data_IF_700362757544
#
_entry.id   IF_700362757544
#
_cell.length_a   1.000
_cell.length_b   1.000
_cell.length_c   1.000
_cell.angle_alpha   90.00
_cell.angle_beta   90.00
_cell.angle_gamma   90.00
#
_symmetry.space_group_name_H-M   'P 1'
#
loop_
_entity.id
_entity.type
_entity.pdbx_description
1 polymer ?
#
# COMPACT_ATOMS: atom_id res chain seq x y z
N UNK A 1 38.41 -23.72 -34.41
CA UNK A 1 37.67 -23.88 -33.31
C UNK A 1 38.35 -25.03 -32.19
N UNK A 2 39.46 -25.45 -32.55
CA UNK A 2 40.37 -26.25 -31.29
C UNK A 2 41.21 -24.59 -30.67
N UNK A 3 41.68 -23.80 -31.17
CA UNK A 3 42.31 -22.74 -30.21
C UNK A 3 41.57 -21.69 -29.15
N UNK A 4 40.42 -22.31 -29.19
CA UNK A 4 39.65 -21.15 -28.42
C UNK A 4 38.85 -22.33 -27.37
N UNK A 5 38.66 -23.96 -27.60
CA UNK A 5 38.55 -24.91 -26.77
C UNK A 5 39.31 -24.76 -25.77
N UNK A 6 40.79 -25.05 -26.18
CA UNK A 6 42.55 -25.01 -25.62
C UNK A 6 42.30 -23.88 -24.30
N UNK A 7 42.35 -22.32 -25.53
CA UNK A 7 41.90 -21.43 -24.26
C UNK A 7 40.99 -21.10 -23.53
N UNK A 8 40.29 -22.14 -23.22
CA UNK A 8 38.75 -22.26 -22.28
C UNK A 8 39.25 -23.19 -21.21
N UNK A 9 39.79 -24.38 -22.02
CA UNK A 9 40.37 -25.61 -21.26
C UNK A 9 41.84 -25.25 -20.04
N UNK A 10 42.67 -24.07 -20.94
CA UNK A 10 43.67 -23.50 -19.99
C UNK A 10 43.09 -22.47 -18.93
N UNK A 11 41.53 -21.87 -19.58
CA UNK A 11 41.24 -20.71 -18.42
C UNK A 11 41.18 -21.51 -17.33
N UNK A 12 40.05 -22.36 -17.18
CA UNK A 12 39.32 -23.26 -16.30
C UNK A 12 40.64 -23.77 -15.28
N UNK A 13 41.86 -24.10 -16.21
CA UNK A 13 43.04 -24.98 -15.20
C UNK A 13 43.73 -23.90 -14.40
N UNK A 14 43.86 -22.58 -15.01
CA UNK A 14 44.47 -21.76 -14.35
C UNK A 14 43.78 -21.22 -13.28
N UNK A 15 41.85 -21.19 -13.26
CA UNK A 15 41.20 -20.78 -12.13
C UNK A 15 41.16 -22.19 -11.17
N UNK A 16 41.25 -23.22 -11.30
CA UNK A 16 41.76 -24.48 -10.13
C UNK A 16 42.85 -24.15 -9.82
N UNK A 17 44.01 -24.05 -9.92
CA UNK A 17 45.06 -23.43 -9.72
C UNK A 17 45.32 -22.21 -8.88
N UNK A 18 44.63 -21.22 -9.44
CA UNK A 18 44.51 -20.04 -8.66
C UNK A 18 43.73 -20.47 -7.40
N UNK A 19 42.94 -21.51 -7.32
CA UNK A 19 41.87 -21.59 -6.06
C UNK A 19 43.42 -22.16 -5.07
N UNK A 20 43.92 -23.64 -5.52
CA UNK A 20 44.37 -24.43 -4.87
C UNK A 20 45.68 -23.63 -4.37
N UNK A 21 46.05 -22.34 -4.69
CA UNK A 21 47.04 -21.14 -4.56
C UNK A 21 46.56 -20.47 -3.20
N UNK A 22 45.51 -19.85 -3.18
CA UNK A 22 44.69 -19.11 -2.07
C UNK A 22 43.98 -19.66 -1.45
N UNK A 23 43.68 -21.05 -1.01
CA UNK A 23 42.86 -21.84 -0.48
C UNK A 23 42.90 -20.98 0.84
N UNK A 24 44.24 -21.41 1.88
CA UNK A 24 43.69 -20.27 2.61
C UNK A 24 43.20 -18.90 3.06
N UNK A 25 44.01 -18.59 2.07
CA UNK A 25 43.04 -16.80 2.30
C UNK A 25 41.61 -16.91 1.56
N UNK A 26 41.19 -17.84 0.68
CA UNK A 26 39.64 -17.94 0.44
C UNK A 26 38.84 -18.46 1.62
N UNK A 27 39.12 -19.35 1.74
CA UNK A 27 38.99 -20.05 3.33
C UNK A 27 38.64 -18.87 4.57
N UNK A 28 40.10 -18.34 4.83
CA UNK A 28 39.23 -17.07 5.76
C UNK A 28 38.70 -15.81 5.53
N UNK A 29 38.65 -15.43 3.74
CA UNK A 29 37.96 -14.28 3.52
C UNK A 29 36.03 -14.97 3.60
N UNK A 30 36.04 -16.13 3.64
CA UNK A 30 34.42 -16.80 3.76
C UNK A 30 34.17 -16.75 4.83
N UNK A 31 34.96 -17.49 5.73
CA UNK A 31 34.78 -17.30 7.34
C UNK A 31 34.27 -16.17 7.62
N UNK A 32 35.40 -15.03 7.38
CA UNK A 32 35.19 -13.18 7.72
C UNK A 32 34.00 -12.96 7.44
N UNK A 33 33.46 -13.22 6.09
CA UNK A 33 32.57 -12.61 5.21
C UNK A 33 31.23 -13.41 5.86
N UNK A 34 31.23 -14.70 6.68
CA UNK A 34 30.09 -15.33 6.86
C UNK A 34 30.06 -14.80 8.28
N UNK A 35 31.06 -14.51 9.28
CA UNK A 35 31.05 -13.65 10.55
C UNK A 35 30.15 -12.45 10.74
N UNK A 36 30.68 -11.71 9.68
CA UNK A 36 30.36 -10.17 9.09
C UNK A 36 28.55 -9.89 9.07
N UNK A 37 28.49 -10.96 7.84
CA UNK A 37 26.97 -11.10 7.70
C UNK A 37 26.13 -11.63 8.22
N UNK A 38 26.65 -12.72 9.20
CA UNK A 38 26.08 -13.01 10.56
C UNK A 38 25.59 -12.10 11.71
N UNK A 39 26.30 -11.45 11.76
CA UNK A 39 26.63 -10.07 13.00
C UNK A 39 25.61 -9.01 12.03
N UNK A 40 25.73 -8.61 11.39
CA UNK A 40 24.73 -7.75 10.41
C UNK A 40 23.42 -8.23 10.11
N UNK A 41 23.07 -9.75 9.63
CA UNK A 41 21.93 -10.01 9.93
C UNK A 41 21.27 -10.17 11.40
N UNK A 42 21.63 -10.27 12.71
CA UNK A 42 21.43 -9.89 13.44
C UNK A 42 20.81 -8.56 14.49
N UNK A 43 21.89 -7.47 14.20
CA UNK A 43 21.73 -6.69 14.81
C UNK A 43 20.76 -5.36 13.59
N UNK A 44 21.10 -5.74 12.66
CA UNK A 44 20.45 -5.06 11.65
C UNK A 44 19.08 -5.52 11.49
N UNK A 45 18.45 -5.90 12.25
CA UNK A 45 16.82 -6.02 12.11
C UNK A 45 15.96 -5.06 10.69
N UNK A 46 15.31 -5.38 9.75
CA UNK A 46 14.65 -3.78 9.51
C UNK A 46 13.19 -4.62 9.79
N UNK A 47 12.35 -3.97 10.22
CA UNK A 47 11.07 -3.84 10.79
C UNK A 47 10.08 -3.73 9.41
N UNK A 48 8.88 -3.54 9.00
CA UNK A 48 7.93 -2.87 8.21
C UNK A 48 6.46 -3.20 9.03
N UNK A 49 5.88 -1.82 8.82
CA UNK A 49 4.29 -1.71 9.23
C UNK A 49 3.70 -1.35 7.97
N UNK A 50 2.85 -1.84 7.99
CA UNK A 50 1.72 -1.58 7.29
C UNK A 50 0.23 -0.96 7.47
N UNK A 51 -0.05 0.27 7.04
CA UNK A 51 -1.48 1.11 7.82
C UNK A 51 -2.16 0.71 5.79
N UNK A 52 -3.38 0.23 5.96
CA UNK A 52 -4.52 0.09 5.19
C UNK A 52 -5.18 1.01 5.19
N UNK A 53 -5.63 2.45 4.67
CA UNK A 53 -6.12 3.94 4.58
C UNK A 53 -7.16 3.67 3.69
N UNK A 54 -8.32 4.65 3.43
CA UNK A 54 -9.23 4.64 3.05
C UNK A 54 -9.29 6.66 2.94
N UNK A 55 -8.42 6.97 1.89
CA UNK A 55 -8.92 8.28 1.80
C UNK A 55 -10.66 8.89 1.40
N UNK A 56 -10.89 10.05 2.60
CA UNK A 56 -12.47 10.18 2.12
C UNK A 56 -12.34 11.75 1.77
N UNK A 57 -13.38 12.15 0.87
CA UNK A 57 -13.59 13.72 0.05
C UNK A 57 -12.66 13.82 -0.62
N UNK A 58 -12.38 12.68 -1.36
CA UNK A 58 -11.23 13.23 -2.58
C UNK A 58 -10.11 14.10 -2.18
N UNK A 59 -9.73 13.40 -1.07
CA UNK A 59 -8.05 13.75 -0.05
C UNK A 59 -7.04 13.23 -0.78
N UNK A 60 -7.12 11.72 -1.68
CA UNK A 60 -6.40 11.20 -1.97
C UNK A 60 -4.67 11.46 -2.91
N UNK A 61 -5.10 12.73 -3.12
CA UNK A 61 -3.54 13.68 -3.70
C UNK A 61 -3.23 14.39 -2.49
N UNK A 62 -3.79 14.50 -1.84
CA UNK A 62 -3.69 15.26 -0.02
C UNK A 62 -3.06 14.29 0.61
N UNK A 63 -3.56 12.93 0.68
CA UNK A 63 -2.52 12.07 1.66
C UNK A 63 -1.26 11.23 1.18
N UNK A 64 -0.97 11.28 -0.80
CA UNK A 64 -0.22 11.27 -1.63
C UNK A 64 1.32 12.28 -0.67
N UNK A 65 0.79 13.43 -1.29
CA UNK A 65 1.68 14.69 -0.84
C UNK A 65 2.13 14.61 0.41
N UNK A 66 1.62 14.18 1.79
CA UNK A 66 1.56 14.22 3.14
C UNK A 66 2.89 13.17 3.30
N UNK A 67 2.16 11.83 2.59
CA UNK A 67 3.57 11.34 2.74
C UNK A 67 4.72 11.38 1.83
N UNK A 68 4.64 11.85 0.68
CA UNK A 68 5.67 12.38 0.51
C UNK A 68 6.63 13.57 0.85
N UNK A 69 6.05 14.41 1.59
CA UNK A 69 6.76 15.53 2.48
C UNK A 69 7.58 14.25 3.48
N UNK A 70 6.73 13.48 4.33
CA UNK A 70 7.27 12.91 5.31
C UNK A 70 8.39 12.38 4.85
N UNK A 71 8.04 11.49 3.76
CA UNK A 71 9.41 10.31 3.41
C UNK A 71 10.71 12.01 3.02
N UNK A 72 10.07 12.92 2.39
CA UNK A 72 11.70 13.86 2.36
C UNK A 72 12.07 14.05 3.62
N UNK A 73 11.40 14.43 4.50
CA UNK A 73 11.60 14.55 5.55
C UNK A 73 12.22 13.41 6.87
N UNK A 74 12.08 12.67 6.47
CA UNK A 74 12.66 11.35 6.88
C UNK A 74 13.98 11.08 6.18
N UNK A 75 14.45 11.06 4.82
CA UNK A 75 15.42 11.21 4.20
C UNK A 75 16.55 12.43 4.59
N UNK A 76 16.23 13.79 4.32
CA UNK A 76 16.85 14.75 4.98
C UNK A 76 17.14 14.53 6.33
N UNK A 77 16.94 13.38 7.77
CA UNK A 77 16.81 13.32 8.63
C UNK A 77 16.54 14.73 9.43
N UNK A 78 15.51 15.10 9.17
CA UNK A 78 14.65 16.21 9.64
C UNK A 78 14.01 15.47 11.34
N UNK A 79 14.74 15.75 12.20
CA UNK A 79 14.21 15.08 13.58
C UNK A 79 13.14 16.43 13.89
N UNK A 80 13.49 17.22 13.79
CA UNK A 80 12.96 18.79 14.11
C UNK A 80 11.16 18.58 14.02
N UNK A 81 11.32 18.36 12.56
CA UNK A 81 9.83 18.18 11.71
C UNK A 81 9.16 17.35 12.04
N UNK A 82 9.79 15.64 12.48
CA UNK A 82 8.94 14.59 12.86
C UNK A 82 8.68 14.83 14.28
N UNK A 83 9.50 15.03 14.90
CA UNK A 83 9.23 15.46 16.50
C UNK A 83 8.27 16.30 16.72
N UNK A 84 8.12 17.50 16.55
CA UNK A 84 7.42 18.38 16.72
C UNK A 84 6.25 19.22 15.87
N UNK A 85 6.59 18.73 14.48
CA UNK A 85 4.73 18.79 13.67
C UNK A 85 4.46 17.48 13.72
N UNK A 86 4.82 16.41 13.61
CA UNK A 86 4.38 15.24 13.59
C UNK A 86 4.33 14.38 14.74
N UNK A 87 5.05 14.28 15.68
CA UNK A 87 4.67 14.02 17.01
C UNK A 87 4.96 12.82 17.44
N UNK A 88 6.12 12.49 15.88
CA UNK A 88 6.68 11.04 16.46
C UNK A 88 8.03 10.89 17.51
N UNK A 89 7.87 9.58 18.12
CA UNK A 89 8.61 10.60 19.95
C UNK A 89 10.15 9.68 19.13
N UNK A 90 9.76 8.56 18.17
CA UNK A 90 11.60 7.94 17.87
C UNK A 90 11.98 7.79 15.88
N UNK A 91 11.80 9.07 15.44
CA UNK A 91 12.01 9.24 14.32
C UNK A 91 13.02 8.63 13.62
N UNK A 92 14.24 8.52 14.39
CA UNK A 92 15.36 7.69 14.42
C UNK A 92 15.24 6.53 14.07
N UNK A 93 14.54 6.03 14.20
CA UNK A 93 13.84 4.51 13.52
C UNK A 93 13.53 4.12 12.20
N UNK A 94 13.11 5.53 11.75
CA UNK A 94 12.00 4.93 10.69
C UNK A 94 13.42 5.60 9.50
N UNK A 95 13.48 4.53 8.65
CA UNK A 95 14.27 4.60 7.28
C UNK A 95 13.38 5.29 6.08
N UNK A 96 12.14 4.84 5.91
CA UNK A 96 11.60 5.53 5.27
C UNK A 96 9.78 5.31 4.95
N UNK A 97 8.74 6.06 4.57
CA UNK A 97 7.38 5.63 4.35
C UNK A 97 7.18 5.80 2.92
N UNK A 98 6.12 5.08 2.40
CA UNK A 98 5.91 4.85 0.95
C UNK A 98 4.21 4.50 0.91
N UNK A 99 3.74 5.47 0.24
CA UNK A 99 2.47 5.19 -0.18
C UNK A 99 2.06 4.71 -1.63
N UNK A 100 1.52 3.53 -1.84
CA UNK A 100 1.13 2.28 -2.72
C UNK A 100 -0.59 2.31 -2.50
N UNK A 101 -1.04 2.36 -4.28
CA UNK A 101 -2.66 1.83 -3.71
C UNK A 101 -2.80 0.25 -3.74
N UNK A 102 -3.99 0.22 -3.22
CA UNK A 102 -4.10 -1.81 -2.98
C UNK A 102 -5.07 -2.05 -4.52
N UNK A 103 -4.61 -2.48 -5.27
CA UNK A 103 -4.86 -2.83 -6.28
C UNK A 103 -5.56 -3.71 -6.96
N UNK A 104 -7.19 -3.90 -6.33
CA UNK A 104 -8.23 -4.30 -6.69
C UNK A 104 -8.79 -4.67 -7.22
N UNK A 105 -9.33 -4.62 -8.83
CA UNK A 105 -9.75 -4.37 -9.60
C UNK A 105 -11.53 -5.20 -9.54
N UNK A 106 -11.28 -5.88 -8.40
CA UNK A 106 -12.83 -6.05 -8.13
C UNK A 106 -13.65 -5.31 -7.16
N UNK A 107 -13.00 -4.97 -6.54
CA UNK A 107 -13.70 -3.59 -5.06
C UNK A 107 -13.47 -2.43 -6.09
N UNK A 108 -12.44 -2.09 -6.99
CA UNK A 108 -12.81 -1.21 -7.95
C UNK A 108 -14.12 -0.96 -8.90
N UNK A 109 -14.43 -2.13 -9.64
CA UNK A 109 -15.78 -1.93 -10.40
C UNK A 109 -16.99 -2.34 -9.21
N UNK A 110 -17.14 -2.55 -8.33
CA UNK A 110 -18.00 -3.16 -7.41
C UNK A 110 -18.35 -1.10 -6.83
N UNK A 111 -16.96 -0.66 -6.57
CA UNK A 111 -17.41 0.97 -5.93
C UNK A 111 -18.16 1.73 -6.18
N UNK A 112 -18.35 1.71 -7.79
CA UNK A 112 -18.82 2.84 -8.62
C UNK A 112 -19.16 2.12 -9.95
N UNK A 113 -20.45 2.17 -10.24
CA UNK A 113 -20.64 1.63 -11.39
C UNK A 113 -20.25 2.41 -13.02
N UNK A 114 -20.21 3.67 -13.01
CA UNK A 114 -19.00 4.13 -13.49
C UNK A 114 -17.53 3.26 -13.77
N UNK A 115 -17.23 2.54 -12.93
CA UNK A 115 -15.75 2.24 -12.78
C UNK A 115 -15.70 0.93 -14.01
N UNK A 116 -17.43 0.14 -13.96
CA UNK A 116 -17.38 -1.07 -14.77
C UNK A 116 -17.42 -0.50 -16.01
N UNK A 117 -17.87 0.45 -16.31
CA UNK A 117 -18.14 0.83 -18.17
C UNK A 117 -16.71 1.61 -18.14
N UNK A 118 -16.03 1.95 -17.37
CA UNK A 118 -14.14 2.59 -17.64
C UNK A 118 -13.50 1.30 -18.01
N UNK A 119 -13.63 0.56 -17.43
CA UNK A 119 -13.12 -0.92 -17.66
C UNK A 119 -13.83 -1.59 -18.75
N UNK A 120 -14.92 -1.82 -19.42
CA UNK A 120 -15.45 -2.45 -20.34
C UNK A 120 -14.46 -1.46 -21.75
N UNK A 121 -15.15 -0.05 -21.35
CA UNK A 121 -14.35 0.80 -22.47
C UNK A 121 -12.72 0.24 -22.40
N UNK A 122 -11.84 0.16 -21.80
CA UNK A 122 -10.42 0.21 -21.83
C UNK A 122 -10.25 -1.31 -22.14
N UNK A 123 -11.20 -2.17 -21.74
CA UNK A 123 -10.51 -3.64 -22.39
C UNK A 123 -10.79 -4.26 -23.61
N UNK A 124 -11.93 -3.01 -24.59
CA UNK A 124 -12.03 -3.19 -25.52
C UNK A 124 -10.37 -2.71 -26.79
N UNK A 125 -9.30 -1.80 -25.86
CA UNK A 125 -8.31 -1.25 -26.34
C UNK A 125 -7.53 -2.78 -26.34
N UNK A 126 -7.46 -3.51 -25.31
CA UNK A 126 -6.18 -4.44 -25.44
C UNK A 126 -5.02 -4.12 -24.31
N UNK A 127 -5.64 -3.07 -23.48
CA UNK A 127 -4.07 -2.41 -22.43
C UNK A 127 -4.33 -2.14 -21.59
N UNK A 128 -5.82 -3.61 -20.37
CA UNK A 128 -5.90 -2.91 -19.53
C UNK A 128 -4.99 -3.32 -18.13
N UNK A 129 -4.52 -4.06 -18.15
CA UNK A 129 -3.36 -4.51 -17.12
C UNK A 129 -2.11 -2.92 -16.91
N UNK A 130 -1.96 -2.14 -18.47
CA UNK A 130 -1.24 -1.18 -18.06
C UNK A 130 -1.66 -0.34 -17.91
N UNK A 131 -3.17 -0.02 -17.91
CA UNK A 131 -3.80 1.12 -17.37
C UNK A 131 -3.78 1.11 -15.88
N UNK A 132 -4.35 -0.03 -15.73
CA UNK A 132 -4.95 -0.07 -14.10
C UNK A 132 -3.67 -0.26 -13.19
N UNK A 133 -2.61 -0.51 -13.92
CA UNK A 133 -1.31 -0.38 -12.84
C UNK A 133 -0.23 0.49 -13.26
N UNK A 134 -1.21 1.89 -14.00
CA UNK A 134 -0.31 3.42 -13.98
C UNK A 134 -0.68 4.06 -13.01
N UNK A 135 0.31 4.52 -11.94
CA UNK A 135 0.63 5.34 -11.08
C UNK A 135 -0.25 6.32 -10.95
N UNK A 136 -0.63 7.20 -12.09
CA UNK A 136 -1.92 8.22 -11.88
C UNK A 136 -3.26 7.45 -11.68
N UNK A 137 -3.60 6.73 -12.62
CA UNK A 137 -5.14 5.84 -12.53
C UNK A 137 -5.12 5.09 -11.30
N UNK A 138 -4.45 4.64 -10.78
CA UNK A 138 -4.24 3.54 -9.54
C UNK A 138 -4.37 4.29 -8.31
N UNK A 139 -4.49 5.74 -8.31
CA UNK A 139 -4.63 6.58 -7.13
C UNK A 139 -6.44 6.84 -7.14
N UNK A 140 -6.94 5.92 -8.10
CA UNK A 140 -8.44 6.26 -7.81
C UNK A 140 -9.08 4.99 -7.07
N UNK A 141 -8.14 3.78 -6.69
CA UNK A 141 -8.46 2.97 -5.92
C UNK A 141 -8.84 3.45 -4.92
N UNK A 142 -9.97 3.03 -3.56
CA UNK A 142 -10.83 3.66 -2.74
C UNK A 142 -9.46 3.25 -1.27
N UNK A 143 -8.99 1.76 -1.61
CA UNK A 143 -7.76 1.28 -0.41
C UNK A 143 -6.12 1.75 -1.10
N UNK A 144 -5.48 2.30 0.12
CA UNK A 144 -3.99 2.59 0.01
C UNK A 144 -3.72 2.31 0.80
N UNK A 145 -2.17 1.56 1.30
CA UNK A 145 -1.34 1.18 1.55
C UNK A 145 0.12 2.16 1.81
N UNK A 146 0.07 2.75 3.30
CA UNK A 146 0.98 3.24 4.08
C UNK A 146 1.89 2.26 4.34
N UNK A 147 3.11 1.82 3.48
CA UNK A 147 4.32 1.24 4.73
C UNK A 147 5.46 1.78 4.46
N UNK A 148 5.83 1.68 6.18
CA UNK A 148 6.88 2.46 6.85
C UNK A 148 7.55 1.30 7.39
N UNK A 149 9.07 1.62 7.01
CA UNK A 149 10.16 0.44 7.62
C UNK A 149 11.37 1.02 8.38
N UNK A 150 11.20 0.43 9.34
CA UNK A 150 11.87 0.82 10.45
C UNK A 150 13.00 0.00 10.96
N UNK A 151 13.86 0.58 11.78
CA UNK A 151 15.26 -0.51 12.17
C UNK A 151 15.23 -1.36 13.76
N UNK A 152 14.08 -1.10 14.24
CA UNK A 152 13.72 -1.46 15.14
C UNK A 152 12.03 -1.94 15.18
N UNK A 153 11.44 -2.55 16.50
CA UNK A 153 10.34 -2.94 16.20
C UNK A 153 9.88 -1.16 17.19
N UNK A 154 8.69 -0.46 16.39
CA UNK A 154 7.93 0.03 16.82
C UNK A 154 7.04 -0.03 17.72
N UNK A 155 6.49 0.83 17.84
CA UNK A 155 4.72 1.20 18.86
C UNK A 155 4.30 1.71 18.50
N UNK A 156 2.36 1.13 17.73
CA UNK A 156 1.70 2.30 17.79
C UNK A 156 1.35 3.56 17.72
N UNK A 157 1.70 3.66 19.02
CA UNK A 157 1.69 5.22 19.81
C UNK A 157 2.34 5.87 19.73
N UNK A 158 3.85 5.54 19.15
CA UNK A 158 5.18 6.42 19.14
C UNK A 158 5.35 6.84 18.14
N UNK A 159 5.10 6.05 17.05
CA UNK A 159 4.95 6.21 15.71
C UNK A 159 3.46 6.23 14.30
N UNK A 160 2.94 5.55 14.81
CA UNK A 160 1.61 5.10 13.57
C UNK A 160 0.59 6.21 14.17
N UNK A 161 0.07 6.01 15.30
CA UNK A 161 -0.61 7.29 15.79
C UNK A 161 -0.43 8.93 15.25
N UNK A 162 0.70 9.21 15.44
CA UNK A 162 1.20 10.45 15.02
C UNK A 162 1.15 10.65 13.64
N UNK A 163 1.87 9.53 12.99
CA UNK A 163 1.15 10.11 11.46
C UNK A 163 0.22 10.22 11.05
N UNK A 164 -0.59 9.22 11.41
CA UNK A 164 -2.50 9.14 10.89
C UNK A 164 -2.95 10.50 11.85
N UNK A 165 -2.75 10.93 12.81
CA UNK A 165 -3.47 12.24 13.33
C UNK A 165 -2.20 13.28 12.18
N UNK A 166 -1.43 13.34 12.18
CA UNK A 166 -0.79 14.23 11.35
C UNK A 166 -1.56 14.41 9.63
N UNK A 167 -1.86 13.26 8.91
CA UNK A 167 -2.67 13.27 8.21
C UNK A 167 -4.00 14.01 8.49
N UNK A 168 -4.59 13.87 9.41
CA UNK A 168 -5.78 14.34 9.41
C UNK A 168 -5.82 15.92 9.75
N UNK A 169 -4.55 16.67 10.32
CA UNK A 169 -3.72 18.17 9.80
C UNK A 169 -4.45 19.10 8.60
N UNK A 170 -5.72 19.12 8.22
CA UNK A 170 -5.75 20.27 7.46
C UNK A 170 -7.15 20.67 7.48
N UNK A 171 -7.32 22.13 7.33
CA UNK A 171 -8.45 22.92 7.83
C UNK A 171 -9.51 22.63 7.00
N UNK A 172 -8.97 22.89 5.48
CA UNK A 172 -10.15 22.68 4.29
C UNK A 172 -10.70 21.66 4.42
N UNK A 173 -9.90 19.84 4.67
CA UNK A 173 -11.00 18.79 4.94
C UNK A 173 -11.59 18.66 6.08
N UNK A 174 -10.87 19.61 6.93
CA UNK A 174 -11.98 19.61 8.05
C UNK A 174 -13.20 20.01 7.91
N UNK A 175 -13.56 21.36 7.12
CA UNK A 175 -14.49 21.40 7.43
C UNK A 175 -15.70 20.86 6.12
N UNK A 176 -14.71 20.55 5.12
CA UNK A 176 -15.84 19.71 4.04
C UNK A 176 -16.35 18.52 5.38
N UNK A 177 -15.33 17.48 5.74
CA UNK A 177 -15.75 16.32 6.47
C UNK A 177 -17.01 16.64 7.13
N UNK A 178 -16.69 18.13 7.89
CA UNK A 178 -18.33 18.37 9.17
C UNK A 178 -19.76 18.81 8.49
N UNK A 179 -19.55 19.45 7.23
CA UNK A 179 -20.65 19.48 6.04
C UNK A 179 -21.17 18.43 5.62
N UNK A 180 -20.04 17.18 5.12
CA UNK A 180 -20.36 16.20 4.95
C UNK A 180 -21.35 14.91 5.82
N UNK A 181 -21.17 15.01 6.82
CA UNK A 181 -21.51 14.64 8.16
C UNK A 181 -22.82 15.12 8.09
N UNK A 182 -23.11 16.44 8.48
CA UNK A 182 -23.86 17.32 8.47
C UNK A 182 -25.17 16.88 7.39
N UNK A 183 -24.80 16.31 6.31
CA UNK A 183 -25.52 16.30 5.03
C UNK A 183 -25.99 14.89 4.84
N UNK A 184 -25.41 13.92 5.68
CA UNK A 184 -25.34 12.41 5.94
C UNK A 184 -26.38 12.28 7.06
N UNK A 185 -26.11 13.20 7.85
CA UNK A 185 -27.52 12.92 9.32
C UNK A 185 -28.82 13.51 8.37
N UNK A 186 -28.54 14.65 8.10
CA UNK A 186 -30.09 15.16 7.37
C UNK A 186 -30.52 13.94 6.04
N UNK A 187 -30.04 13.78 5.56
CA UNK A 187 -30.63 12.24 4.63
C UNK A 187 -30.60 11.20 5.70
N UNK A 188 -29.96 11.12 6.62
CA UNK A 188 -30.88 9.98 7.80
C UNK A 188 -31.95 10.28 7.59
N UNK A 189 -32.30 10.99 8.46
CA UNK A 189 -33.21 11.59 9.46
C UNK A 189 -34.30 12.35 8.26
N UNK A 190 -34.21 12.34 7.28
CA UNK A 190 -35.11 12.47 6.26
C UNK A 190 -35.78 11.09 5.96
N UNK A 191 -34.71 10.50 5.54
CA UNK A 191 -35.25 8.67 5.04
C UNK A 191 -36.19 8.00 6.01
N UNK A 192 -35.48 7.88 7.28
CA UNK A 192 -36.86 7.88 8.58
C UNK A 192 -37.84 8.60 8.81
N UNK A 193 -37.90 9.83 8.61
CA UNK A 193 -39.20 10.55 8.12
C UNK A 193 -40.22 9.67 7.00
N UNK A 194 -39.40 9.18 5.78
CA UNK A 194 -40.51 8.95 4.54
C UNK A 194 -40.71 7.76 5.04
N UNK A 195 -40.00 6.62 5.80
CA UNK A 195 -40.54 5.32 5.58
C UNK A 195 -41.58 5.64 7.06
N UNK A 196 -41.14 6.33 7.98
CA UNK A 196 -42.84 6.55 8.74
C UNK A 196 -44.22 7.11 8.38
N UNK A 197 -43.57 8.17 7.09
CA UNK A 197 -45.07 7.94 6.67
C UNK A 197 -45.38 7.10 5.50
N UNK A 198 -44.43 6.54 4.81
CA UNK A 198 -44.73 5.01 3.94
C UNK A 198 -45.82 4.33 5.32
N UNK A 199 -44.88 4.41 6.24
CA UNK A 199 -45.50 3.08 7.10
C UNK A 199 -46.92 3.37 7.72
N UNK A 200 -47.50 4.50 7.57
CA UNK A 200 -49.10 5.41 8.13
C UNK A 200 -49.43 5.14 6.94
N UNK A 201 -49.31 5.37 5.09
CA UNK A 201 -49.83 4.83 4.11
C UNK A 201 -50.49 3.29 4.15
N UNK A 202 -49.33 2.44 4.53
CA UNK A 202 -49.76 1.16 4.48
C UNK A 202 -50.61 0.52 5.90
N UNK A 203 -50.67 0.78 6.39
CA UNK A 203 -51.69 1.17 7.83
C UNK A 203 -52.97 1.92 7.52
N UNK A 204 -53.25 2.69 6.51
CA UNK A 204 -54.34 3.37 6.55
C UNK A 204 -55.09 2.36 5.50
N UNK A 205 -53.95 1.73 4.33
CA UNK A 205 -54.57 0.62 3.38
C UNK A 205 -55.19 -0.09 4.32
N UNK A 206 -54.78 -0.93 5.09
CA UNK A 206 -55.12 -2.52 6.01
C UNK A 206 -55.91 -2.31 6.24
N UNK A 207 -56.19 -0.91 7.24
CA UNK A 207 -57.56 -0.84 8.04
C UNK A 207 -58.51 -0.65 7.52
N UNK A 208 -58.99 -0.04 5.83
CA UNK A 208 -60.24 0.13 5.53
C UNK A 208 -60.66 -1.43 5.28
N UNK A 209 -61.45 -1.38 6.18
CA UNK A 209 -62.72 -2.64 6.44
C UNK A 209 -63.56 -1.97 5.86
N UNK A 210 -64.24 -2.80 4.68
CA UNK A 210 -66.05 -2.57 3.86
C UNK A 210 -66.63 -1.07 4.07
N UNK A 211 -66.21 -0.58 3.20
CA UNK A 211 -67.46 0.39 2.57
C UNK A 211 -68.39 0.10 1.40
N UNK A 212 -69.20 -0.74 1.51
CA UNK A 212 -70.19 -1.28 0.29
C UNK A 212 -70.78 0.00 -0.30
N UNK A 213 -69.93 0.97 -1.16
CA UNK A 213 -71.05 1.73 -2.13
C UNK A 213 -70.59 1.28 -3.91
N UNK A 214 -71.02 0.47 -3.88
CA UNK A 214 -71.55 0.98 -5.69
C UNK A 214 -71.01 1.83 -6.68
N UNK A 215 -69.86 2.24 -6.70
CA UNK A 215 -69.44 2.61 -7.73
C UNK A 215 -67.89 2.29 -7.74
N UNK A 216 -67.44 1.55 -8.37
CA UNK A 216 -66.58 0.34 -9.02
C UNK A 216 -66.00 1.26 -9.80
N UNK A 217 -65.03 2.71 -9.38
CA UNK A 217 -63.74 2.81 -10.14
C UNK A 217 -62.78 1.59 -10.00
N UNK A 218 -62.48 0.54 -10.69
CA UNK A 218 -61.51 -0.37 -10.16
C UNK A 218 -60.04 0.30 -10.37
N UNK A 219 -59.99 0.83 -8.89
CA UNK A 219 -58.60 1.25 -8.70
C UNK A 219 -57.22 -0.08 -8.95
N UNK A 220 -56.84 0.13 -9.55
CA UNK A 220 -55.44 -0.87 -9.37
C UNK A 220 -54.57 -0.43 -8.42
N UNK A 221 -54.94 -1.05 -7.20
CA UNK A 221 -54.63 -0.34 -5.41
C UNK A 221 -53.28 -1.16 -5.53
N UNK A 222 -53.47 -2.31 -5.70
CA UNK A 222 -52.66 -3.27 -5.55
C UNK A 222 -50.88 -3.39 -6.11
N UNK A 223 -50.92 -3.00 -7.48
CA UNK A 223 -49.30 -2.41 -8.01
C UNK A 223 -48.84 -1.17 -7.57
N UNK A 224 -49.61 0.22 -7.41
CA UNK A 224 -49.09 0.93 -6.43
C UNK A 224 -48.67 0.68 -5.17
N UNK A 225 -49.13 0.09 -4.31
CA UNK A 225 -48.55 -0.54 -3.00
C UNK A 225 -47.49 -1.44 -2.84
N UNK A 226 -47.36 -2.37 -3.80
CA UNK A 226 -46.44 -2.86 -3.66
C UNK A 226 -44.79 -2.28 -4.39
N UNK A 227 -45.06 -0.91 -5.10
CA UNK A 227 -44.17 0.25 -5.62
C UNK A 227 -43.79 1.05 -4.25
N UNK A 228 -44.69 1.16 -3.32
CA UNK A 228 -44.73 2.17 -2.08
C UNK A 228 -43.90 0.53 -1.08
N UNK A 229 -44.11 -0.49 -0.89
CA UNK A 229 -43.24 -1.33 -0.22
C UNK A 229 -42.03 -1.29 -0.75
N UNK A 230 -41.77 -1.47 -1.80
CA UNK A 230 -40.35 -1.49 -2.38
C UNK A 230 -39.23 -0.46 -2.59
N UNK A 231 -40.18 0.60 -2.47
CA UNK A 231 -39.86 2.00 -2.21
C UNK A 231 -39.01 1.90 -0.47
N UNK A 232 -40.63 1.50 0.14
CA UNK A 232 -39.67 1.32 1.86
C UNK A 232 -38.43 0.26 2.22
N UNK A 233 -38.71 -0.93 1.17
CA UNK A 233 -37.27 -1.86 1.38
C UNK A 233 -36.08 -0.84 1.10
N UNK A 234 -36.08 -0.15 -0.23
CA UNK A 234 -34.99 0.12 -0.60
C UNK A 234 -34.41 1.40 0.50
N UNK A 235 -35.27 2.46 0.97
CA UNK A 235 -35.02 3.16 1.68
C UNK A 235 -34.08 2.53 2.95
N UNK A 236 -34.89 1.57 3.82
CA UNK A 236 -34.08 0.90 4.55
C UNK A 236 -32.91 -0.13 4.37
N UNK A 237 -32.73 -0.54 3.48
CA UNK A 237 -31.26 -0.99 3.04
C UNK A 237 -30.24 0.19 2.92
N UNK A 238 -30.72 1.40 2.08
CA UNK A 238 -30.23 2.47 1.71
C UNK A 238 -29.60 3.05 4.15
N UNK A 239 -30.66 3.63 4.52
CA UNK A 239 -29.69 3.67 6.07
C UNK A 239 -29.26 2.56 6.76
N UNK A 240 -28.74 1.27 5.88
CA UNK A 240 -28.12 0.43 6.54
C UNK A 240 -27.01 0.77 5.92
N UNK A 241 -26.32 1.28 4.37
CA UNK A 241 -25.44 1.80 3.78
C UNK A 241 -24.66 2.67 4.29
N UNK A 242 -25.70 3.94 5.04
CA UNK A 242 -25.89 4.93 5.01
C UNK A 242 -25.04 5.42 6.92
N UNK A 243 -25.58 4.40 7.85
CA UNK A 243 -24.59 4.34 8.80
C UNK A 243 -23.47 3.31 8.70
N UNK A 244 -23.07 2.57 7.80
CA UNK A 244 -21.88 2.51 7.57
C UNK A 244 -21.04 3.66 7.15
N UNK A 245 -21.62 4.32 5.74
CA UNK A 245 -20.82 5.35 5.12
C UNK A 245 -20.30 6.61 6.72
N UNK A 246 -21.25 6.31 7.62
CA UNK A 246 -20.40 7.71 8.77
C UNK A 246 -19.59 7.47 9.31
N UNK A 247 -19.42 5.82 9.77
CA UNK A 247 -18.18 5.38 10.61
C UNK A 247 -16.58 5.88 9.65
N UNK A 248 -17.26 6.04 8.02
CA UNK A 248 -16.12 5.75 7.46
C UNK A 248 -15.57 7.30 7.15
N UNK A 249 -16.56 8.17 6.92
CA UNK A 249 -16.65 9.85 7.15
C UNK A 249 -16.08 10.05 8.35
N UNK A 250 -16.09 9.54 9.59
CA UNK A 250 -15.43 9.74 10.63
C UNK A 250 -14.05 10.80 10.75
N UNK A 251 -13.40 10.38 9.87
CA UNK A 251 -11.88 10.81 9.42
C UNK A 251 -11.99 11.06 7.94
N UNK A 252 -10.75 12.03 7.67
CA UNK A 252 -10.30 12.33 6.34
C UNK A 252 -9.63 11.31 5.57
N UNK A 253 -8.43 10.73 6.78
CA UNK A 253 -8.15 9.48 6.45
C UNK A 253 -8.09 7.89 6.77
N UNK A 254 -8.87 7.69 6.79
CA UNK A 254 -9.69 6.31 7.53
C UNK A 254 -8.96 5.48 7.43
N UNK A 255 -8.04 4.75 8.61
CA UNK A 255 -7.61 3.38 8.50
C UNK A 255 -8.73 2.05 8.74
N UNK A 256 -8.25 0.85 7.86
CA UNK A 256 -8.84 -0.22 7.88
C UNK A 256 -8.34 -1.13 8.61
N UNK A 257 -7.14 -1.29 8.47
CA UNK A 257 -6.34 -2.06 9.04
C UNK A 257 -4.66 -1.80 9.65
N UNK A 258 -4.26 -2.46 9.97
CA UNK A 258 -2.61 -1.83 10.98
C UNK A 258 -2.19 -2.88 11.14
N UNK A 259 -0.92 -3.31 10.74
CA UNK A 259 -0.27 -4.55 11.16
C UNK A 259 1.20 -3.65 11.07
N UNK A 260 1.75 -3.81 12.16
CA UNK A 260 3.32 -3.25 13.10
C UNK A 260 3.79 -4.73 13.04
N UNK A 261 5.15 -4.52 12.87
CA UNK A 261 6.67 -5.12 12.77
C UNK A 261 6.40 -6.32 12.63
N UNK A 262 6.42 -6.86 10.92
CA UNK A 262 6.60 -7.41 10.13
C UNK A 262 8.05 -7.54 10.02
N UNK A 263 9.04 -8.92 10.06
CA UNK A 263 9.81 -8.40 9.87
C UNK A 263 10.00 -8.60 8.69
N UNK A 264 11.40 -7.49 7.97
CA UNK A 264 11.42 -7.50 6.93
C UNK A 264 12.56 -8.31 6.02
N UNK A 265 12.36 -9.33 5.34
CA UNK A 265 13.02 -10.59 4.84
C UNK A 265 12.90 -10.46 3.25
N UNK A 266 12.82 -8.92 2.76
CA UNK A 266 12.98 -8.60 1.54
C UNK A 266 14.49 -8.24 1.12
N UNK A 267 14.80 -8.58 0.24
CA UNK A 267 16.29 -7.94 -0.96
C UNK A 267 17.49 -8.13 -0.02
N UNK A 268 18.18 -8.31 0.58
CA UNK A 268 19.71 -8.34 1.03
C UNK A 268 19.28 -8.51 2.89
N UNK A 269 17.95 -8.33 3.65
CA UNK A 269 17.97 -8.09 5.14
C UNK A 269 17.75 -9.48 5.24
N UNK A 270 18.35 -10.26 6.36
CA UNK A 270 18.57 -11.37 6.57
C UNK A 270 19.24 -12.43 5.56
N UNK A 271 19.69 -12.09 4.91
CA UNK A 271 20.62 -12.90 3.61
C UNK A 271 22.22 -11.97 3.83
N UNK A 272 22.33 -11.38 4.25
CA UNK A 272 23.69 -10.49 4.48
C UNK A 272 24.88 -12.19 4.52
N UNK A 273 24.60 -12.48 5.61
CA UNK A 273 25.16 -13.83 5.73
C UNK A 273 25.51 -14.85 4.61
N UNK A 274 25.21 -14.99 4.04
CA UNK A 274 25.12 -15.84 2.63
C UNK A 274 25.68 -14.83 1.47
N UNK A 275 25.37 -13.61 0.85
CA UNK A 275 26.52 -12.56 0.26
C UNK A 275 27.40 -12.00 0.24
N UNK A 276 27.56 -12.04 1.81
CA UNK A 276 29.03 -11.27 2.12
C UNK A 276 30.40 -12.14 1.94
N UNK A 277 29.92 -13.66 2.24
CA UNK A 277 30.96 -14.44 1.90
C UNK A 277 31.34 -14.43 0.72
N UNK A 278 30.23 -14.50 -0.51
CA UNK A 278 30.58 -14.49 -1.92
C UNK A 278 31.47 -13.17 -2.55
N UNK A 279 30.40 -12.09 -1.67
CA UNK A 279 31.37 -10.67 -2.18
C UNK A 279 32.59 -10.96 -1.94
N UNK A 280 33.02 -11.41 -0.52
CA UNK A 280 34.79 -10.83 -0.23
C UNK A 280 35.68 -11.79 -1.23
N UNK A 281 34.97 -13.17 -1.54
CA UNK A 281 35.64 -14.27 -2.60
C UNK A 281 35.87 -13.68 -3.59
N UNK A 282 35.14 -13.14 -4.19
CA UNK A 282 34.79 -12.29 -5.95
C UNK A 282 35.27 -10.74 -5.98
N UNK A 283 35.71 -10.37 -4.86
CA UNK A 283 36.39 -9.37 -4.76
C UNK A 283 37.67 -9.39 -4.87
N UNK A 284 38.59 -10.42 -3.83
CA UNK A 284 39.38 -11.14 -4.22
C UNK A 284 40.09 -11.86 -5.45
N UNK A 285 39.55 -12.73 -5.98
CA UNK A 285 39.49 -13.13 -7.16
C UNK A 285 39.82 -11.91 -8.42
N UNK A 286 39.18 -10.97 -8.20
CA UNK A 286 38.77 -9.45 -8.71
C UNK A 286 39.96 -8.71 -9.21
N UNK A 287 40.35 -8.05 -7.87
CA UNK A 287 41.66 -7.57 -7.21
C UNK A 287 42.77 -8.41 -7.90
N UNK A 288 43.04 -9.89 -7.95
CA UNK A 288 44.04 -10.68 -7.82
C UNK A 288 44.27 -10.41 -9.44
N UNK A 289 42.49 -10.51 -10.10
CA UNK A 289 42.68 -11.01 -11.80
C UNK A 289 43.32 -9.43 -12.64
N UNK A 290 42.88 -8.43 -11.18
CA UNK A 290 43.58 -7.27 -12.51
C UNK A 290 44.87 -6.53 -12.29
N UNK A 291 45.32 -7.63 -10.91
CA UNK A 291 47.03 -7.20 -10.20
C UNK A 291 47.61 -8.18 -11.53
N UNK A 292 47.23 -9.68 -11.69
CA UNK A 292 47.81 -10.42 -12.83
C UNK A 292 47.95 -9.78 -13.85
N UNK A 293 47.04 -9.04 -14.38
CA UNK A 293 46.86 -8.12 -15.91
C UNK A 293 47.71 -7.09 -15.69
N UNK A 294 47.61 -6.66 -14.91
CA UNK A 294 48.64 -5.36 -14.86
C UNK A 294 49.90 -5.32 -15.46
N UNK A 295 50.49 -6.54 -14.39
CA UNK A 295 51.58 -6.88 -14.28
C UNK A 295 52.48 -7.30 -15.37
N UNK A 296 51.42 -8.38 -16.12
CA UNK A 296 51.70 -8.89 -17.33
C UNK A 296 51.61 -7.81 -18.83
N UNK A 297 50.78 -6.69 -18.98
CA UNK A 297 50.53 -5.98 -19.75
C UNK A 297 52.28 -4.71 -19.08
N UNK A 298 52.69 -4.37 -18.20
CA UNK A 298 53.65 -3.99 -17.57
C UNK A 298 55.19 -4.40 -17.82
N UNK A 299 54.79 -5.75 -17.86
CA UNK A 299 56.17 -6.38 -18.31
C UNK A 299 56.25 -6.46 -19.94
N UNK A 300 55.27 -6.31 -20.74
CA UNK A 300 55.26 -6.12 -22.35
C UNK A 300 55.58 -4.89 -22.34
N UNK A 301 55.47 -3.94 -21.48
CA UNK A 301 55.61 -2.31 -22.00
C UNK A 301 56.81 -2.31 -22.16
N UNK A 302 57.80 -2.91 -20.68
CA UNK A 302 59.30 -2.68 -20.41
C UNK A 302 59.95 -3.07 -21.56
N UNK A 303 59.45 -4.61 -21.89
CA UNK A 303 60.55 -5.08 -23.01
C UNK A 303 60.20 -4.75 -24.80
N UNK A 304 59.25 -3.29 -24.78
CA UNK A 304 59.31 -2.61 -25.73
C UNK A 304 60.58 -1.61 -25.91
#
# INVERSE_FOLDING_TARGET
IGSYVDAVLMSIFKGILFIKKNLVILIGLFVLGAGLGYYLDTELKSYTSTITVNPNFGSTEYLYQKISLLNSRIKEGDVNFLKNEVGIAQPELINSIKIEPLTDIFNFVGSKEANLELIKLMAEDGELSKIIEDPVTSKNYPYHNITIATSKSISKETVIDPITSYLEKSDYYKKIQAESIQNLNKKITANDSIISQINLVINTFANKKGVSNDKMVYYNENTQLNEIINTKNGLILEQGSLAINKINMEKIVKESSVSINLLNTKSLNGKTKLVLPFLFVFLFVFFKTIQGFYKHQLEKYKNQ
#
